data_IF_920773123673
#
_entry.id   IF_920773123673
#
_cell.length_a   1.000
_cell.length_b   1.000
_cell.length_c   1.000
_cell.angle_alpha   90.00
_cell.angle_beta   90.00
_cell.angle_gamma   90.00
#
_symmetry.space_group_name_H-M   'P 1'
#
loop_
_entity.id
_entity.type
_entity.pdbx_description
1 polymer ?
#
# COMPACT_ATOMS: atom_id res chain seq x y z
N UNK A 1 -18.06 17.86 -64.03
CA UNK A 1 -16.76 17.25 -63.56
C UNK A 1 -16.03 18.37 -62.14
N UNK A 2 -15.87 19.64 -62.42
CA UNK A 2 -15.70 20.24 -60.80
C UNK A 2 -16.32 19.88 -59.77
N UNK A 3 -17.74 19.78 -59.89
CA UNK A 3 -18.91 19.95 -58.99
C UNK A 3 -18.46 18.32 -57.93
N UNK A 4 -17.88 17.21 -59.14
CA UNK A 4 -17.70 15.91 -58.17
C UNK A 4 -16.58 16.11 -57.65
N UNK A 5 -15.20 16.79 -58.22
CA UNK A 5 -14.23 16.68 -56.88
C UNK A 5 -14.36 17.67 -55.93
N UNK A 6 -15.36 18.72 -56.17
CA UNK A 6 -15.72 19.16 -54.40
C UNK A 6 -16.40 18.80 -53.60
N UNK A 7 -17.14 17.87 -53.97
CA UNK A 7 -18.14 16.75 -52.87
C UNK A 7 -16.88 15.40 -52.60
N UNK A 8 -16.04 15.26 -53.47
CA UNK A 8 -15.07 14.31 -52.93
C UNK A 8 -13.91 14.83 -52.25
N UNK A 9 -13.40 16.18 -52.33
CA UNK A 9 -12.55 16.65 -51.45
C UNK A 9 -13.34 16.52 -50.10
N UNK A 10 -14.94 17.23 -50.25
CA UNK A 10 -15.63 17.48 -48.92
C UNK A 10 -15.47 15.95 -48.23
N UNK A 11 -15.77 14.91 -48.95
CA UNK A 11 -15.77 13.54 -47.70
C UNK A 11 -14.60 13.27 -47.06
N UNK A 12 -13.21 13.73 -48.21
CA UNK A 12 -12.18 13.00 -47.82
C UNK A 12 -12.17 13.92 -46.59
N UNK A 13 -12.21 15.49 -46.56
CA UNK A 13 -11.47 15.96 -45.58
C UNK A 13 -12.83 15.49 -44.48
N UNK A 14 -13.78 15.42 -43.96
CA UNK A 14 -14.63 14.39 -43.12
C UNK A 14 -14.03 13.20 -42.57
N UNK A 15 -13.66 12.54 -43.44
CA UNK A 15 -12.94 11.47 -42.95
C UNK A 15 -11.78 11.11 -42.48
N UNK A 16 -11.22 12.45 -43.28
CA UNK A 16 -10.06 12.99 -42.19
C UNK A 16 -9.86 13.21 -41.18
N UNK A 17 -11.14 13.91 -40.73
CA UNK A 17 -11.01 14.81 -39.28
C UNK A 17 -11.33 13.88 -38.67
N UNK A 18 -12.37 12.40 -39.06
CA UNK A 18 -12.56 11.58 -37.89
C UNK A 18 -11.84 10.64 -37.58
N UNK A 19 -11.09 10.55 -38.21
CA UNK A 19 -9.79 9.18 -38.20
C UNK A 19 -8.72 10.03 -37.23
N UNK A 20 -8.51 11.71 -37.30
CA UNK A 20 -7.60 12.25 -36.38
C UNK A 20 -8.59 12.59 -35.29
N UNK A 21 -9.44 12.76 -34.71
CA UNK A 21 -10.32 12.57 -33.91
C UNK A 21 -10.35 11.05 -33.30
N UNK A 22 -10.06 10.45 -34.02
CA UNK A 22 -10.01 8.27 -33.39
C UNK A 22 -9.39 8.39 -32.75
N UNK A 23 -8.00 8.85 -33.45
CA UNK A 23 -6.72 8.77 -32.81
C UNK A 23 -6.20 9.31 -31.60
N UNK A 24 -6.20 10.51 -31.49
CA UNK A 24 -6.50 11.44 -30.28
C UNK A 24 -7.48 11.10 -29.68
N UNK A 25 -8.34 10.33 -29.47
CA UNK A 25 -9.21 9.82 -28.31
C UNK A 25 -8.20 8.78 -28.06
N UNK A 26 -7.80 7.95 -28.57
CA UNK A 26 -6.80 6.47 -28.57
C UNK A 26 -5.57 6.51 -27.75
N UNK A 27 -5.01 7.90 -28.29
CA UNK A 27 -3.83 8.36 -27.52
C UNK A 27 -3.98 8.40 -26.32
N UNK A 28 -5.56 9.59 -25.75
CA UNK A 28 -5.33 9.99 -24.72
C UNK A 28 -5.96 8.90 -23.92
N UNK A 29 -6.67 8.07 -24.37
CA UNK A 29 -7.10 6.75 -23.50
C UNK A 29 -6.02 5.95 -22.85
N UNK A 30 -5.12 5.34 -24.16
CA UNK A 30 -4.08 5.10 -23.44
C UNK A 30 -2.88 5.81 -22.63
N UNK A 31 -2.75 7.12 -22.53
CA UNK A 31 -2.15 7.90 -21.49
C UNK A 31 -2.90 7.75 -20.45
N UNK A 32 -4.04 7.64 -19.74
CA UNK A 32 -5.14 7.43 -19.17
C UNK A 32 -4.89 5.91 -18.20
N UNK A 33 -4.70 4.77 -19.02
CA UNK A 33 -4.37 3.66 -18.48
C UNK A 33 -3.02 3.32 -18.22
N UNK A 34 -2.09 3.68 -18.93
CA UNK A 34 -0.87 3.73 -18.10
C UNK A 34 -0.25 4.50 -17.18
N UNK A 35 -1.61 5.73 -16.99
CA UNK A 35 -1.25 6.32 -15.63
C UNK A 35 -1.84 5.42 -14.46
N UNK A 36 -3.20 5.36 -14.43
CA UNK A 36 -3.53 4.76 -13.65
C UNK A 36 -3.16 2.93 -13.31
N UNK A 37 -2.97 2.64 -14.00
CA UNK A 37 -2.43 1.32 -13.84
C UNK A 37 -0.97 0.65 -12.59
N UNK A 38 0.02 1.62 -12.34
CA UNK A 38 0.79 1.81 -11.65
C UNK A 38 -0.20 1.96 -10.17
N UNK A 39 -1.00 2.71 -10.45
CA UNK A 39 -1.36 3.19 -8.73
C UNK A 39 -2.13 1.84 -8.73
N UNK A 40 -3.11 1.43 -9.39
CA UNK A 40 -4.01 0.03 -9.10
C UNK A 40 -3.08 -0.88 -8.39
N UNK A 41 -1.94 -1.44 -9.46
CA UNK A 41 -0.77 -2.12 -8.76
C UNK A 41 -0.19 -2.03 -7.50
N UNK A 42 0.32 -0.76 -6.62
CA UNK A 42 0.63 -0.82 -5.95
C UNK A 42 -0.69 -0.64 -4.59
N UNK A 43 -1.58 -0.04 -5.27
CA UNK A 43 -2.86 -0.84 -4.03
C UNK A 43 -3.34 -1.63 -3.63
N UNK A 44 -3.13 -2.69 -5.37
CA UNK A 44 -3.36 -4.00 -4.89
C UNK A 44 -2.49 -4.82 -3.87
N UNK A 45 -1.37 -4.72 -3.96
CA UNK A 45 0.20 -5.38 -2.93
C UNK A 45 -0.41 -4.62 -1.45
N UNK A 46 -0.59 -3.23 -1.56
CA UNK A 46 -0.96 -2.84 -0.36
C UNK A 46 -2.07 -3.92 0.63
N UNK A 47 -3.36 -3.75 -0.33
CA UNK A 47 -3.82 -4.33 -0.14
C UNK A 47 -3.86 -5.66 0.66
N UNK A 48 -3.16 -6.61 0.01
CA UNK A 48 -2.64 -8.11 0.48
C UNK A 48 -2.03 -8.00 1.66
N UNK A 49 -1.04 -6.81 1.55
CA UNK A 49 0.17 -7.02 2.54
C UNK A 49 -1.01 -6.81 4.02
N UNK A 50 -1.65 -6.08 3.89
CA UNK A 50 -3.13 -5.61 4.83
C UNK A 50 -4.04 -6.43 5.74
N UNK A 51 -4.50 -7.12 4.62
CA UNK A 51 -5.42 -8.47 4.38
C UNK A 51 -4.70 -10.01 5.29
N UNK A 52 -3.34 -9.76 5.14
CA UNK A 52 -2.40 -10.96 5.72
C UNK A 52 -1.19 -10.19 7.03
N UNK A 53 -1.70 -8.91 7.82
CA UNK A 53 -1.41 -9.00 8.90
C UNK A 53 -1.71 -9.58 9.76
N UNK A 54 0.04 -9.56 10.60
CA UNK A 54 -0.62 -10.91 11.92
C UNK A 54 -0.45 -9.94 13.02
N UNK A 55 -1.40 -10.87 13.64
CA UNK A 55 -1.96 -10.20 14.82
C UNK A 55 -1.44 -10.28 16.19
N UNK A 56 -0.64 -8.58 16.57
CA UNK A 56 -0.11 -8.42 17.91
C UNK A 56 -0.27 -9.56 18.95
N UNK A 57 0.90 -10.45 19.21
CA UNK A 57 0.56 -11.45 20.28
C UNK A 57 1.09 -10.29 21.61
N UNK A 58 -0.50 -10.40 22.53
CA UNK A 58 -0.17 -10.48 23.60
C UNK A 58 0.32 -11.11 25.06
N UNK A 59 1.45 -11.62 24.38
CA UNK A 59 2.00 -12.86 25.44
C UNK A 59 3.29 -12.41 25.75
N UNK A 60 4.03 -12.75 27.00
CA UNK A 60 4.88 -12.53 27.50
C UNK A 60 6.48 -13.03 26.64
N UNK A 61 6.17 -13.70 25.62
CA UNK A 61 7.25 -13.81 24.14
C UNK A 61 6.90 -12.82 23.16
N UNK A 62 7.60 -11.44 23.39
CA UNK A 62 7.25 -10.83 22.54
C UNK A 62 8.92 -11.36 21.15
N UNK A 63 8.85 -12.52 21.35
CA UNK A 63 10.11 -12.75 20.06
C UNK A 63 8.80 -12.55 18.55
N UNK A 64 7.64 -12.99 18.72
CA UNK A 64 7.04 -12.54 17.13
C UNK A 64 5.66 -11.80 17.81
N UNK A 65 5.82 -11.15 17.91
CA UNK A 65 5.19 -9.98 18.18
C UNK A 65 4.75 -8.80 17.44
N UNK A 66 3.74 -9.29 16.28
CA UNK A 66 3.75 -8.49 15.40
C UNK A 66 3.41 -7.31 15.62
N UNK A 67 3.97 -6.09 15.51
CA UNK A 67 3.74 -4.99 15.75
C UNK A 67 3.01 -4.29 14.44
N UNK A 68 1.79 -3.60 14.71
CA UNK A 68 1.11 -2.26 13.98
C UNK A 68 0.97 -1.34 14.28
N UNK A 69 1.80 -0.34 13.69
CA UNK A 69 2.41 0.93 14.18
C UNK A 69 1.75 2.23 12.69
N UNK A 70 1.13 3.05 12.94
CA UNK A 70 0.81 4.25 11.63
C UNK A 70 0.95 5.34 12.32
N UNK A 71 1.73 6.47 11.65
CA UNK A 71 2.01 7.74 11.84
C UNK A 71 3.72 7.68 11.51
N UNK A 72 4.08 8.77 11.50
CA UNK A 72 5.76 9.57 11.07
C UNK A 72 6.12 8.59 12.12
N UNK A 73 6.95 7.29 11.74
CA UNK A 73 7.86 6.22 12.42
C UNK A 73 8.85 6.20 11.91
N UNK A 74 10.02 6.30 12.95
CA UNK A 74 11.46 5.57 12.49
C UNK A 74 11.55 4.65 12.38
N UNK A 75 12.32 3.08 11.81
CA UNK A 75 12.44 2.02 11.71
C UNK A 75 13.66 2.04 11.35
N UNK A 76 14.01 0.66 12.45
CA UNK A 76 16.14 0.27 12.19
C UNK A 76 15.98 -0.06 10.57
N UNK A 77 17.17 0.59 10.15
CA UNK A 77 17.38 -0.23 8.80
C UNK A 77 16.50 0.56 7.71
N UNK A 78 16.14 1.68 8.24
CA UNK A 78 15.81 2.90 7.03
C UNK A 78 15.75 3.82 7.69
N UNK A 79 16.37 4.84 6.32
CA UNK A 79 16.98 6.29 6.92
C UNK A 79 15.59 7.34 6.61
N UNK A 80 14.46 6.85 6.42
CA UNK A 80 13.26 7.74 5.79
C UNK A 80 12.14 7.78 7.10
N UNK A 81 11.40 8.36 7.39
CA UNK A 81 10.13 8.42 7.96
C UNK A 81 9.13 7.53 7.23
N UNK A 82 8.49 6.06 8.14
CA UNK A 82 7.75 5.39 7.40
C UNK A 82 6.14 6.03 8.00
N UNK A 83 5.47 5.40 6.83
CA UNK A 83 3.88 6.28 7.34
C UNK A 83 3.16 4.87 8.04
N UNK A 84 3.63 3.60 7.83
CA UNK A 84 3.07 2.56 8.70
C UNK A 84 4.21 1.16 8.86
N UNK A 85 4.21 0.55 9.69
CA UNK A 85 4.83 -0.62 9.76
C UNK A 85 4.04 -1.89 10.34
N UNK A 86 4.31 -2.83 9.87
CA UNK A 86 3.51 -4.05 10.17
C UNK A 86 3.93 -5.23 9.97
N UNK A 87 3.70 -6.64 10.22
CA UNK A 87 4.06 -7.84 10.24
C UNK A 87 3.12 -8.50 9.53
N UNK A 88 3.73 -9.29 8.38
CA UNK A 88 2.55 -9.77 7.48
C UNK A 88 3.05 -11.55 7.08
N UNK A 89 2.21 -11.88 6.72
CA UNK A 89 2.61 -12.96 6.23
C UNK A 89 2.08 -14.00 4.45
N UNK A 90 2.97 -12.46 4.20
CA UNK A 90 2.87 -12.37 2.53
C UNK A 90 4.29 -12.67 2.35
N UNK A 91 5.05 -13.31 2.98
CA UNK A 91 6.81 -14.10 2.72
C UNK A 91 6.63 -15.29 2.27
N UNK A 92 7.46 -15.77 1.01
CA UNK A 92 7.51 -16.85 0.62
C UNK A 92 8.62 -17.85 1.21
N UNK A 93 8.05 -19.01 1.25
CA UNK A 93 8.88 -20.29 1.69
C UNK A 93 9.79 -20.54 1.28
N UNK A 94 11.07 -20.75 1.34
CA UNK A 94 11.97 -21.46 0.69
C UNK A 94 13.28 -22.19 1.33
N UNK A 95 13.16 -23.21 1.20
CA UNK A 95 13.97 -24.61 1.78
C UNK A 95 14.92 -24.10 2.75
N UNK A 96 15.63 -23.27 1.77
CA UNK A 96 16.93 -23.25 1.86
C UNK A 96 16.95 -21.50 2.80
N UNK A 97 16.19 -20.64 3.38
CA UNK A 97 15.93 -19.59 3.73
C UNK A 97 16.20 -19.83 5.45
N UNK A 98 16.68 -19.31 6.25
CA UNK A 98 16.16 -19.04 7.77
C UNK A 98 15.17 -18.79 8.46
N UNK A 99 14.18 -18.10 7.60
CA UNK A 99 13.25 -17.04 7.81
C UNK A 99 11.78 -17.70 7.52
N UNK A 100 10.67 -17.90 8.21
CA UNK A 100 9.45 -17.90 7.60
C UNK A 100 8.81 -17.16 6.60
N UNK A 101 7.56 -17.47 6.61
CA UNK A 101 6.27 -16.72 5.89
C UNK A 101 6.12 -15.25 6.51
N UNK A 102 6.59 -15.11 7.27
CA UNK A 102 6.43 -14.17 8.20
C UNK A 102 7.24 -13.07 8.11
N UNK A 103 7.11 -11.69 7.85
CA UNK A 103 7.68 -10.75 7.37
C UNK A 103 7.58 -9.34 7.75
N UNK A 104 8.29 -8.70 7.82
CA UNK A 104 8.26 -7.02 8.14
C UNK A 104 7.85 -6.24 7.11
N UNK A 105 6.65 -5.01 6.92
CA UNK A 105 7.14 -4.44 5.83
C UNK A 105 6.74 -2.90 6.39
N UNK A 106 7.88 -2.05 5.65
CA UNK A 106 6.97 -0.63 5.79
C UNK A 106 6.99 0.03 4.01
N UNK A 107 6.12 1.00 4.45
CA UNK A 107 5.62 1.95 3.21
C UNK A 107 6.62 3.10 3.46
N UNK A 108 7.23 3.64 2.94
CA UNK A 108 8.17 4.96 2.68
C UNK A 108 7.93 6.02 1.16
N UNK A 109 8.34 6.94 1.63
CA UNK A 109 8.36 7.60 0.44
C UNK A 109 10.02 8.00 0.60
N UNK A 110 10.65 8.33 -0.79
CA UNK A 110 11.81 8.24 -0.77
C UNK A 110 12.17 9.23 -2.11
N UNK A 111 12.98 10.05 -1.60
CA UNK A 111 13.48 11.82 -3.04
C UNK A 111 13.89 10.72 -4.48
N UNK A 112 13.45 10.86 -5.76
CA UNK A 112 12.99 10.24 -7.22
C UNK A 112 14.56 10.53 -7.55
N UNK A 113 15.56 9.48 -7.83
CA UNK A 113 16.38 9.48 -8.94
C UNK A 113 16.79 10.63 -9.54
N UNK A 114 15.81 10.90 -10.39
CA UNK A 114 16.03 12.16 -11.06
C UNK A 114 15.80 13.62 -9.79
N UNK A 115 16.21 14.30 -9.85
CA UNK A 115 15.76 15.74 -9.15
C UNK A 115 14.96 16.21 -9.63
N UNK A 116 14.71 16.31 -11.09
CA UNK A 116 13.21 16.73 -11.39
C UNK A 116 11.84 16.57 -11.75
N UNK A 117 12.01 15.18 -11.58
CA UNK A 117 10.56 14.36 -11.30
C UNK A 117 9.92 14.75 -10.23
N UNK A 118 8.49 15.29 -10.96
CA UNK A 118 7.71 15.36 -9.52
C UNK A 118 6.98 14.60 -8.34
N UNK A 119 7.57 15.01 -7.31
CA UNK A 119 7.13 14.33 -5.89
C UNK A 119 7.98 13.03 -5.95
N UNK A 120 7.87 12.41 -4.73
CA UNK A 120 8.65 11.08 -4.72
C UNK A 120 8.26 9.69 -5.33
N UNK A 121 9.27 8.89 -4.50
CA UNK A 121 9.31 7.63 -5.37
C UNK A 121 8.48 6.47 -3.79
N UNK A 122 7.88 5.82 -3.82
CA UNK A 122 7.45 5.23 -3.08
C UNK A 122 7.91 3.88 -3.17
N UNK A 123 8.35 3.32 -1.76
CA UNK A 123 8.85 2.25 -1.68
C UNK A 123 8.45 1.06 -0.39
N UNK A 124 8.42 -0.65 -1.02
CA UNK A 124 8.00 -1.21 0.13
C UNK A 124 9.33 -2.00 0.24
N UNK A 125 9.40 -1.50 1.93
CA UNK A 125 10.84 -2.20 2.55
C UNK A 125 10.19 -3.29 3.04
N UNK A 126 10.91 -4.23 3.01
CA UNK A 126 10.53 -5.80 3.36
C UNK A 126 12.07 -6.34 4.09
N UNK A 127 11.31 -6.46 5.24
CA UNK A 127 12.52 -7.42 6.48
C UNK A 127 11.97 -8.56 6.37
N UNK A 128 12.88 -9.86 5.97
CA UNK A 128 12.21 -10.60 6.20
C UNK A 128 12.97 -11.82 7.08
N UNK A 129 14.43 -11.67 7.42
CA UNK A 129 14.77 -12.23 8.90
C UNK A 129 14.32 -10.71 9.94
N UNK A 130 13.47 -11.53 10.63
CA UNK A 130 12.86 -10.67 11.63
C UNK A 130 13.73 -10.99 13.18
N UNK A 131 14.44 -12.06 12.84
CA UNK A 131 14.94 -12.86 14.55
C UNK A 131 16.31 -12.52 13.50
N UNK A 132 16.90 -11.37 13.22
CA UNK A 132 18.39 -11.45 13.00
C UNK A 132 19.27 -10.61 14.13
N UNK A 133 20.27 -11.08 14.38
CA UNK A 133 21.04 -11.00 16.17
C UNK A 133 21.82 -9.42 15.79
N UNK A 134 21.31 -9.34 14.50
CA UNK A 134 22.37 -7.55 13.97
C UNK A 134 21.50 -7.11 13.51
N UNK A 135 22.24 -6.17 12.41
CA UNK A 135 20.82 -4.79 12.01
C UNK A 135 20.35 -5.76 10.82
N UNK A 136 19.20 -5.93 11.13
CA UNK A 136 18.31 -6.58 9.80
C UNK A 136 18.22 -6.06 8.19
N UNK A 137 18.74 -7.18 7.50
CA UNK A 137 18.44 -6.83 5.68
C UNK A 137 16.92 -6.43 5.38
N UNK A 138 17.36 -4.93 4.71
CA UNK A 138 16.06 -4.69 4.13
C UNK A 138 15.89 -4.51 2.88
N UNK A 139 15.26 -5.14 2.38
CA UNK A 139 14.97 -5.31 0.85
C UNK A 139 14.13 -4.26 0.24
N UNK A 140 14.44 -3.14 -0.76
CA UNK A 140 13.52 -2.09 -1.15
C UNK A 140 13.07 -2.67 -2.08
N UNK A 141 11.53 -2.56 -2.67
CA UNK A 141 10.86 -2.53 -3.47
C UNK A 141 10.12 -1.44 -4.36
N UNK A 142 10.55 -0.63 -5.26
CA UNK A 142 10.04 0.09 -6.17
C UNK A 142 8.47 -0.17 -6.17
N UNK A 143 7.40 1.07 -6.11
CA UNK A 143 6.34 0.51 -6.35
C UNK A 143 5.48 1.60 -7.56
N UNK A 144 5.92 3.20 -7.26
CA UNK A 144 5.18 3.72 -7.70
C UNK A 144 6.00 4.88 -7.60
N UNK A 145 6.34 5.84 -8.83
CA UNK A 145 7.02 7.45 -8.75
C UNK A 145 5.98 8.36 -9.09
N UNK A 146 6.28 9.62 -8.52
CA UNK A 146 5.69 10.92 -8.61
C UNK A 146 4.70 11.01 -7.10
N UNK A 147 4.85 10.07 -6.41
CA UNK A 147 4.02 10.30 -5.15
C UNK A 147 4.03 11.80 -4.42
N UNK A 148 2.75 12.54 -4.43
CA UNK A 148 2.99 13.43 -3.39
C UNK A 148 2.98 13.27 -1.85
N UNK A 149 2.07 12.32 -1.97
CA UNK A 149 1.62 12.14 -0.46
C UNK A 149 1.00 10.46 -0.20
N UNK A 150 1.18 9.92 1.57
CA UNK A 150 0.74 8.80 1.21
C UNK A 150 0.36 8.70 2.69
N UNK A 151 -1.02 8.51 3.05
CA UNK A 151 -1.74 8.73 4.32
C UNK A 151 -2.47 7.26 4.44
N UNK A 152 -2.10 7.09 5.93
CA UNK A 152 -2.74 5.65 6.82
C UNK A 152 -3.95 6.30 7.62
N UNK A 153 -5.36 5.56 7.31
CA UNK A 153 -6.11 5.74 8.53
C UNK A 153 -6.49 4.86 9.11
N UNK A 154 -6.81 4.54 10.51
CA UNK A 154 -7.29 3.22 11.18
C UNK A 154 -8.71 3.16 11.63
N UNK A 155 -9.81 2.42 11.71
CA UNK A 155 -10.73 2.71 12.11
C UNK A 155 -10.93 1.70 13.35
N UNK A 156 -11.01 2.17 14.25
CA UNK A 156 -11.39 1.35 15.60
C UNK A 156 -12.73 0.62 16.04
N UNK A 157 -13.67 0.50 15.13
CA UNK A 157 -15.18 0.71 14.96
C UNK A 157 -16.34 1.70 15.40
N UNK A 158 -15.16 2.30 15.81
CA UNK A 158 -16.44 3.73 16.14
C UNK A 158 -15.83 5.27 15.57
N UNK A 159 -14.13 5.33 15.49
CA UNK A 159 -13.70 6.59 14.52
C UNK A 159 -12.49 5.79 14.14
N UNK A 160 -11.82 7.00 13.04
CA UNK A 160 -10.61 7.03 12.38
C UNK A 160 -10.15 7.81 12.96
N UNK A 161 -8.37 7.42 13.29
CA UNK A 161 -7.24 7.59 13.54
C UNK A 161 -6.29 7.48 12.70
N UNK A 162 -5.12 9.11 12.34
CA UNK A 162 -4.31 8.75 11.64
C UNK A 162 -2.81 8.57 12.79
N UNK A 163 -2.59 7.98 13.38
CA UNK A 163 -2.20 7.06 14.24
C UNK A 163 -2.83 5.59 14.76
N UNK A 164 -1.36 4.81 15.14
CA UNK A 164 -1.67 3.72 15.60
C UNK A 164 -0.70 3.11 16.03
N UNK A 165 -0.72 2.19 17.50
CA UNK A 165 0.54 1.71 18.34
C UNK A 165 0.11 0.35 18.44
N UNK A 166 0.50 -0.34 18.46
CA UNK A 166 0.36 -1.95 19.13
C UNK A 166 1.41 -2.02 20.57
N UNK A 167 2.50 -1.61 20.41
CA UNK A 167 3.95 -1.54 20.76
C UNK A 167 3.53 -0.62 22.47
N UNK A 168 3.14 -0.41 22.89
CA UNK A 168 3.10 0.38 24.15
C UNK A 168 2.33 -0.64 25.13
N UNK A 169 3.03 -0.43 26.49
CA UNK A 169 2.19 -0.88 27.50
C UNK A 169 0.81 -0.17 28.02
N UNK A 170 1.18 0.94 27.80
CA UNK A 170 0.20 2.24 27.58
C UNK A 170 -0.57 2.42 26.65
N UNK A 171 -0.33 1.76 25.08
CA UNK A 171 -0.64 2.18 24.20
C UNK A 171 -2.20 1.66 24.25
N UNK A 172 -3.07 3.08 23.56
CA UNK A 172 -4.61 2.67 23.65
C UNK A 172 -5.37 1.64 23.07
N UNK A 173 -4.60 1.13 21.89
CA UNK A 173 -4.80 0.63 21.17
C UNK A 173 -4.19 -0.91 21.11
N UNK A 174 -4.36 -2.07 21.81
CA UNK A 174 -3.67 -3.20 21.98
C UNK A 174 -4.23 -4.40 21.16
N UNK A 175 -5.30 -3.93 20.45
CA UNK A 175 -5.74 -4.80 19.11
C UNK A 175 -5.20 -4.12 17.93
N UNK A 176 -5.25 -5.05 16.51
CA UNK A 176 -5.21 -4.32 15.32
C UNK A 176 -6.58 -3.70 15.06
N UNK A 177 -6.73 -2.50 14.20
CA UNK A 177 -7.81 -1.74 13.64
C UNK A 177 -8.82 -2.67 12.69
N UNK A 178 -9.96 -2.06 12.90
CA UNK A 178 -10.58 -2.95 12.08
C UNK A 178 -11.29 -3.14 10.82
N UNK A 179 -10.14 -1.63 10.25
CA UNK A 179 -10.00 -1.50 8.75
C UNK A 179 -9.12 -0.14 9.09
N UNK A 180 -8.09 -0.52 7.82
CA UNK A 180 -7.48 0.80 7.09
C UNK A 180 -7.64 1.54 5.90
N UNK A 181 -7.70 2.53 5.84
CA UNK A 181 -7.84 3.49 4.20
C UNK A 181 -6.48 3.73 4.34
N UNK A 182 -5.88 3.67 3.37
CA UNK A 182 -5.24 3.81 2.58
C UNK A 182 -5.47 5.10 1.29
N UNK A 183 -4.42 5.97 1.45
CA UNK A 183 -4.87 7.32 0.47
C UNK A 183 -3.76 7.83 0.12
N UNK A 184 -3.59 7.99 -1.56
CA UNK A 184 -2.70 7.94 -2.66
C UNK A 184 -2.42 9.51 -3.09
N UNK A 185 -1.60 10.23 -2.77
CA UNK A 185 -1.77 11.94 -4.10
C UNK A 185 -0.87 11.38 -4.55
N UNK A 186 -1.02 11.75 -6.03
CA UNK A 186 0.28 11.79 -7.11
C UNK A 186 0.24 13.56 -7.14
N UNK A 187 1.79 13.84 -7.47
CA UNK A 187 2.01 14.87 -7.64
C UNK A 187 1.43 14.84 -9.69
N UNK A 188 1.48 16.58 -9.67
CA UNK A 188 1.48 17.06 -10.94
C UNK A 188 0.51 18.26 -11.14
N UNK A 189 0.33 18.42 -12.17
CA UNK A 189 -0.79 19.67 -12.78
C UNK A 189 -2.12 19.14 -13.20
N UNK A 190 -2.19 17.64 -13.12
CA UNK A 190 -3.00 16.99 -14.35
C UNK A 190 -4.34 17.21 -13.41
N UNK A 191 -5.13 17.53 -14.15
CA UNK A 191 -6.26 17.56 -12.77
C UNK A 191 -7.06 16.80 -12.41
N UNK A 192 -6.17 14.74 -13.05
CA UNK A 192 -6.38 13.50 -12.55
C UNK A 192 -6.09 13.35 -11.13
N UNK A 193 -4.98 13.95 -11.39
CA UNK A 193 -4.02 13.99 -10.12
C UNK A 193 -4.17 14.74 -9.07
N UNK A 194 -5.42 15.74 -9.20
CA UNK A 194 -5.55 16.42 -7.84
C UNK A 194 -6.88 15.95 -6.47
N UNK A 195 -6.89 14.59 -7.00
CA UNK A 195 -8.14 13.72 -6.31
C UNK A 195 -6.98 12.66 -5.65
N UNK A 196 -7.08 12.53 -3.96
CA UNK A 196 -6.73 11.35 -3.77
C UNK A 196 -6.83 10.03 -4.11
N UNK A 197 -6.08 9.18 -4.75
CA UNK A 197 -6.89 7.68 -4.90
C UNK A 197 -6.81 6.86 -3.66
N UNK A 198 -7.91 6.43 -3.07
CA UNK A 198 -8.23 5.58 -1.80
C UNK A 198 -8.90 4.36 -1.72
N UNK A 199 -8.51 3.34 -0.93
CA UNK A 199 -8.92 1.84 -0.65
C UNK A 199 -9.11 1.83 0.83
N UNK A 200 -10.39 1.41 0.93
CA UNK A 200 -10.86 0.64 2.58
C UNK A 200 -10.40 -0.93 2.43
N UNK A 201 -9.19 -1.01 3.41
CA UNK A 201 -9.25 -2.45 3.03
C UNK A 201 -9.81 -3.12 5.18
N UNK A 202 -10.46 -3.78 5.21
CA UNK A 202 -10.69 -4.58 6.45
C UNK A 202 -9.75 -5.48 6.93
N UNK A 203 -9.45 -5.61 8.03
CA UNK A 203 -8.65 -6.36 8.87
C UNK A 203 -9.31 -7.34 9.18
N UNK A 204 -9.17 -8.33 8.54
CA UNK A 204 -9.99 -10.00 9.05
C UNK A 204 -9.08 -10.56 10.38
N UNK A 205 -7.70 -10.27 10.37
CA UNK A 205 -7.12 -10.86 11.34
C UNK A 205 -6.97 -10.90 13.12
N UNK A 206 -8.60 -10.66 13.72
CA UNK A 206 -8.74 -10.75 14.99
C UNK A 206 -7.97 -11.71 15.80
N UNK A 207 -7.59 -11.23 17.24
CA UNK A 207 -6.51 -11.62 18.04
C UNK A 207 -7.95 -12.91 18.32
N UNK A 208 -7.63 -14.38 18.25
CA UNK A 208 -8.30 -15.79 18.63
C UNK A 208 -7.41 -15.43 20.22
N UNK A 209 -8.24 -14.89 21.25
CA UNK A 209 -7.93 -15.67 22.56
C UNK A 209 -8.73 -16.76 22.35
N UNK A 210 -7.63 -17.87 22.69
CA UNK A 210 -8.50 -19.19 23.14
C UNK A 210 -8.35 -18.81 24.45
N UNK A 211 -9.90 -18.58 24.74
CA UNK A 211 -10.39 -18.95 25.70
C UNK A 211 -10.16 -20.70 26.54
N UNK A 212 -8.99 -20.43 27.71
CA UNK A 212 -8.83 -21.72 27.97
C UNK A 212 -10.28 -21.86 28.60
N UNK A 213 -11.26 -22.76 28.35
CA UNK A 213 -12.99 -23.45 28.71
C UNK A 213 -11.81 -24.00 30.46
N UNK A 214 -11.90 -23.13 31.70
CA UNK A 214 -11.53 -23.72 33.01
C UNK A 214 -12.68 -24.76 32.99
N UNK A 215 -12.35 -25.81 32.69
CA UNK A 215 -13.46 -26.96 33.63
C UNK A 215 -13.29 -27.17 34.71
N UNK A 216 -13.94 -26.13 35.41
CA UNK A 216 -13.68 -26.66 36.92
C UNK A 216 -14.63 -27.85 36.98
N UNK A 217 -14.58 -29.04 36.94
CA UNK A 217 -14.25 -30.32 37.58
C UNK A 217 -15.34 -30.39 38.70
N UNK A 218 -16.66 -30.05 38.60
CA UNK A 218 -16.96 -29.92 40.53
C UNK A 218 -16.91 -31.37 40.52
N UNK A 219 -16.23 -32.74 41.43
CA UNK A 219 -16.72 -33.74 41.78
C UNK A 219 -16.97 -33.43 43.09
N UNK A 220 -18.32 -34.04 42.89
CA UNK A 220 -19.27 -34.58 44.30
C UNK A 220 -18.90 -35.80 44.55
#
# INVERSE_FOLDING_TARGET
MILAVGVAALVLAVIGSVFFAALHLQTATQEAVNEATPVDQALAVMRRDLQCVVTPTNGTSKILSGDFRVGTLTSPGISQPVAIEMFTATGALRDNAPWGDIQKITYELKDPSDRNAPGKDLYRSVTRNILAATTPDVADQWMLSGVQSIEFSCFDGSQWSDTWDTTGVTSVNTNLPVAVRVRIQLAGNNPANTQPTEILVPIDSQSRTNAVLNTTATGG
#
